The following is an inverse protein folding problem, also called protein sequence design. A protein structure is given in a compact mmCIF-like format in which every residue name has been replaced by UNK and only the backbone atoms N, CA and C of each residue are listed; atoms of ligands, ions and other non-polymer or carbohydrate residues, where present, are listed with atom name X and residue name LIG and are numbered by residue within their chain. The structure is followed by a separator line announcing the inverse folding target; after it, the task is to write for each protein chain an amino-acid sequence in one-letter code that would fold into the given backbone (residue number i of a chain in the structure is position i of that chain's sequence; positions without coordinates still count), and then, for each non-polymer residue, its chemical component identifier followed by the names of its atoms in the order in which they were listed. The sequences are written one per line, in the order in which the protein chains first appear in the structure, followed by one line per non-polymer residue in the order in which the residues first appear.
data_IF_778499484789
#
_entry.id   IF_778499484789
#
_cell.length_a   1.000
_cell.length_b   1.000
_cell.length_c   1.000
_cell.angle_alpha   90.00
_cell.angle_beta   90.00
_cell.angle_gamma   90.00
#
_symmetry.space_group_name_H-M   'P 1'
#
loop_
_entity.id
_entity.type
_entity.pdbx_description
1 polymer ?
#
# COMPACT_ATOMS: atom_id res chain seq x y z
N UNK A 1 26.61 38.49 -38.16
CA UNK A 1 25.97 39.70 -37.65
C UNK A 1 24.96 39.87 -37.34
N UNK A 2 25.20 40.62 -36.70
CA UNK A 2 24.25 41.51 -35.13
C UNK A 2 23.34 40.67 -33.80
N UNK A 3 23.86 40.80 -33.10
CA UNK A 3 23.43 40.57 -31.49
C UNK A 3 22.25 41.69 -31.54
N UNK A 4 21.17 41.22 -30.78
CA UNK A 4 21.07 42.69 -29.77
C UNK A 4 20.43 41.90 -28.76
N UNK A 5 20.72 42.00 -27.42
CA UNK A 5 20.39 41.20 -26.00
C UNK A 5 19.65 42.21 -25.45
N UNK A 6 18.56 41.78 -24.40
CA UNK A 6 18.47 42.42 -23.26
C UNK A 6 16.63 42.90 -23.11
N UNK A 7 15.94 42.09 -22.16
CA UNK A 7 15.95 42.88 -20.93
C UNK A 7 15.60 41.83 -19.81
N UNK A 8 15.99 41.70 -18.65
CA UNK A 8 15.56 41.12 -17.10
C UNK A 8 14.96 42.50 -16.34
N UNK A 9 13.71 42.51 -16.07
CA UNK A 9 12.87 43.51 -14.83
C UNK A 9 13.36 42.21 -13.37
N UNK A 10 14.21 42.77 -12.82
CA UNK A 10 14.36 42.67 -11.38
C UNK A 10 13.02 43.51 -10.48
N UNK A 11 12.68 42.95 -9.41
CA UNK A 11 12.12 43.41 -8.20
C UNK A 11 12.63 43.16 -6.95
N UNK A 12 13.19 44.43 -6.73
CA UNK A 12 14.26 44.98 -5.55
C UNK A 12 12.95 45.33 -4.61
N UNK A 13 12.68 45.41 -3.43
CA UNK A 13 11.52 46.48 -2.07
C UNK A 13 12.75 46.34 -1.06
N UNK A 14 13.13 47.34 -0.51
CA UNK A 14 14.14 48.04 0.37
C UNK A 14 13.03 48.73 1.18
N UNK A 15 12.69 48.48 2.61
CA UNK A 15 12.72 49.23 3.54
C UNK A 15 13.49 49.14 4.47
N UNK A 16 14.81 49.26 4.73
CA UNK A 16 15.05 50.56 6.23
C UNK A 16 14.31 50.09 7.19
N UNK A 17 14.97 50.29 8.41
CA UNK A 17 16.10 49.78 8.76
C UNK A 17 16.40 50.90 10.41
N UNK A 18 16.95 50.25 11.22
CA UNK A 18 17.62 50.83 12.73
C UNK A 18 18.22 49.80 13.53
N UNK A 19 19.26 50.48 13.48
CA UNK A 19 20.50 49.87 14.59
C UNK A 19 20.72 50.51 15.47
N UNK A 20 20.52 49.73 16.90
CA UNK A 20 21.48 50.88 17.92
C UNK A 20 22.13 49.88 18.90
N UNK A 21 23.73 49.76 18.80
CA UNK A 21 24.54 49.12 19.27
C UNK A 21 25.13 49.93 20.47
N UNK A 22 24.80 49.58 22.07
CA UNK A 22 25.88 50.35 22.76
C UNK A 22 26.67 49.60 23.55
N UNK A 23 27.85 49.47 23.46
CA UNK A 23 28.90 49.04 24.48
C UNK A 23 29.10 49.77 24.93
N UNK A 24 29.33 49.56 26.77
CA UNK A 24 30.28 50.36 27.89
C UNK A 24 30.51 49.26 28.99
N UNK A 25 31.95 49.58 28.76
CA UNK A 25 33.24 49.24 29.84
C UNK A 25 33.29 49.58 31.08
N UNK A 26 33.52 47.80 32.02
CA UNK A 26 34.03 48.38 33.26
C UNK A 26 33.22 48.75 34.35
N UNK A 27 34.26 47.65 35.25
CA UNK A 27 34.10 48.66 37.00
C UNK A 27 33.34 47.81 38.00
N UNK A 28 34.17 46.98 38.74
CA UNK A 28 33.74 46.09 40.08
C UNK A 28 33.59 47.19 41.09
N UNK A 29 32.17 47.13 41.88
CA UNK A 29 31.87 47.15 43.14
C UNK A 29 31.27 46.13 43.85
N UNK A 30 31.30 46.28 44.82
CA UNK A 30 31.26 45.09 45.92
C UNK A 30 30.21 45.73 46.54
N UNK A 31 28.82 44.31 46.56
CA UNK A 31 27.81 44.70 47.18
C UNK A 31 27.35 43.62 47.98
N UNK A 32 27.19 43.72 49.06
CA UNK A 32 26.98 42.97 50.33
C UNK A 32 25.88 41.90 49.94
N UNK A 33 26.03 40.78 50.15
CA UNK A 33 24.68 39.65 50.60
C UNK A 33 23.52 40.30 51.62
N UNK A 34 22.48 40.17 51.18
CA UNK A 34 21.37 40.26 52.31
C UNK A 34 21.08 38.44 52.81
N UNK A 35 20.56 38.61 53.83
CA UNK A 35 20.17 36.76 54.22
C UNK A 35 19.22 36.28 53.31
N UNK A 36 18.74 35.03 53.32
CA UNK A 36 18.24 34.14 52.67
C UNK A 36 17.21 33.81 53.41
N UNK A 37 15.81 34.06 52.64
CA UNK A 37 14.63 33.86 53.20
C UNK A 37 14.57 32.23 53.41
N UNK A 38 13.84 32.01 54.20
CA UNK A 38 13.60 30.59 55.31
C UNK A 38 12.73 29.67 53.99
N UNK A 39 13.32 29.01 53.47
CA UNK A 39 12.65 27.69 52.42
C UNK A 39 11.44 26.91 53.19
N UNK A 40 9.82 27.14 53.10
CA UNK A 40 9.46 26.25 53.69
C UNK A 40 9.26 24.94 53.07
N UNK A 41 9.72 24.21 53.57
CA UNK A 41 8.94 22.60 53.25
C UNK A 41 7.91 22.62 52.36
N UNK A 42 7.43 21.87 51.24
CA UNK A 42 6.38 21.69 51.14
C UNK A 42 5.62 20.51 51.66
N UNK A 43 4.74 20.57 52.03
CA UNK A 43 4.01 19.14 52.60
C UNK A 43 3.54 17.86 51.39
N UNK A 44 3.74 16.81 52.17
CA UNK A 44 3.60 15.80 50.87
C UNK A 44 2.38 15.42 50.17
N UNK A 45 2.45 15.75 49.42
CA UNK A 45 1.34 15.55 48.30
C UNK A 45 0.95 14.16 48.08
N UNK A 46 -0.43 13.96 48.89
CA UNK A 46 -1.05 12.74 48.57
C UNK A 46 -1.21 12.10 47.30
N UNK A 47 -0.67 11.13 47.02
CA UNK A 47 -0.58 10.73 45.92
C UNK A 47 -2.40 10.31 45.10
N UNK A 48 -2.62 11.12 43.98
CA UNK A 48 -3.84 10.76 43.55
C UNK A 48 -4.00 9.51 43.03
N UNK A 49 -4.72 8.55 43.69
CA UNK A 49 -4.56 7.10 42.35
C UNK A 49 -5.29 7.78 41.74
N UNK A 50 -4.69 7.11 40.08
CA UNK A 50 -5.18 7.00 38.79
C UNK A 50 -6.44 6.28 38.68
N UNK A 51 -7.54 6.62 37.83
CA UNK A 51 -8.72 6.16 37.80
C UNK A 51 -8.61 5.37 37.25
N UNK A 52 -9.55 4.13 37.80
CA UNK A 52 -9.33 2.82 36.92
C UNK A 52 -9.41 2.80 35.51
N UNK A 53 -8.32 2.28 35.14
CA UNK A 53 -8.29 2.06 33.18
C UNK A 53 -9.58 1.20 32.87
N UNK A 54 -10.44 2.15 31.79
CA UNK A 54 -11.41 1.91 31.35
C UNK A 54 -11.44 0.24 30.89
N UNK A 55 -12.49 0.09 31.09
CA UNK A 55 -12.73 -1.91 30.83
C UNK A 55 -12.25 -2.21 29.41
N UNK A 56 -11.05 -2.17 29.12
CA UNK A 56 -10.90 -3.24 27.92
C UNK A 56 -11.57 -4.02 28.02
N UNK A 57 -12.37 -3.51 26.21
CA UNK A 57 -13.12 -4.57 25.57
C UNK A 57 -12.37 -6.02 25.43
N UNK A 58 -13.34 -6.67 25.63
CA UNK A 58 -12.90 -8.40 26.31
C UNK A 58 -12.28 -8.66 24.83
N UNK A 59 -10.83 -8.90 24.92
CA UNK A 59 -9.88 -9.72 23.42
C UNK A 59 -10.64 -10.25 22.45
N UNK A 60 -11.60 -11.01 23.00
CA UNK A 60 -12.63 -11.61 22.15
C UNK A 60 -13.49 -10.75 21.11
N UNK A 61 -13.65 -10.08 21.18
CA UNK A 61 -14.61 -8.86 20.74
C UNK A 61 -13.76 -8.02 19.84
N UNK A 62 -12.56 -7.97 19.91
CA UNK A 62 -11.65 -7.14 19.33
C UNK A 62 -11.01 -8.73 18.10
N UNK A 63 -10.46 -9.53 18.55
CA UNK A 63 -10.18 -10.84 17.46
C UNK A 63 -11.08 -11.07 16.66
N UNK A 64 -12.79 -10.97 16.87
CA UNK A 64 -13.54 -11.08 16.11
C UNK A 64 -13.57 -9.85 14.95
N UNK A 65 -13.47 -8.92 15.45
CA UNK A 65 -13.12 -7.38 14.15
C UNK A 65 -12.55 -7.56 13.79
N UNK A 66 -11.29 -8.09 14.08
CA UNK A 66 -9.81 -8.44 12.94
C UNK A 66 -9.93 -9.25 12.09
N UNK A 67 -10.57 -10.45 12.73
CA UNK A 67 -11.10 -11.63 11.82
C UNK A 67 -12.08 -11.07 10.70
N UNK A 68 -12.97 -10.18 10.90
CA UNK A 68 -14.38 -9.60 9.72
C UNK A 68 -13.36 -8.72 8.95
N UNK A 69 -12.48 -8.29 9.47
CA UNK A 69 -11.77 -7.54 8.54
C UNK A 69 -10.85 -8.28 7.46
N UNK A 70 -10.12 -8.85 8.06
CA UNK A 70 -9.72 -9.99 6.77
C UNK A 70 -10.58 -10.71 5.96
N UNK A 71 -11.55 -11.45 6.45
CA UNK A 71 -12.58 -11.62 5.39
C UNK A 71 -12.93 -10.81 4.89
N UNK A 72 -13.50 -9.26 4.88
CA UNK A 72 -13.86 -8.46 3.96
C UNK A 72 -12.59 -8.34 2.90
N UNK A 73 -11.56 -8.26 3.51
CA UNK A 73 -10.11 -8.02 2.88
C UNK A 73 -9.69 -9.14 1.25
N UNK A 74 -10.55 -9.96 2.00
CA UNK A 74 -9.69 -11.32 0.84
C UNK A 74 -11.13 -11.74 0.23
N UNK A 75 -12.12 -11.35 0.42
CA UNK A 75 -13.22 -11.65 -0.60
C UNK A 75 -12.95 -10.26 -1.81
N UNK A 76 -12.53 -8.51 -1.38
CA UNK A 76 -12.17 -8.02 -2.33
C UNK A 76 -10.37 -8.04 -2.68
N UNK A 77 -9.81 -8.87 -2.37
CA UNK A 77 -8.78 -9.89 -3.18
C UNK A 77 -9.47 -10.82 -4.27
N UNK A 78 -10.08 -11.69 -3.74
CA UNK A 78 -10.82 -12.46 -4.94
C UNK A 78 -11.52 -12.08 -6.10
N UNK A 79 -12.29 -10.82 -5.91
CA UNK A 79 -13.26 -9.69 -7.05
C UNK A 79 -12.04 -9.26 -7.56
N UNK A 80 -10.82 -8.63 -7.06
CA UNK A 80 -9.79 -8.00 -7.95
C UNK A 80 -9.37 -9.15 -9.18
N UNK A 81 -8.51 -10.21 -8.63
CA UNK A 81 -8.55 -11.58 -9.17
C UNK A 81 -9.67 -11.67 -10.15
N UNK A 82 -10.79 -11.77 -9.73
CA UNK A 82 -11.45 -12.28 -10.85
C UNK A 82 -11.90 -11.10 -11.74
N UNK A 83 -12.08 -9.75 -11.93
CA UNK A 83 -11.93 -8.77 -12.77
C UNK A 83 -10.52 -8.95 -13.54
N UNK A 84 -9.63 -9.00 -12.92
CA UNK A 84 -8.23 -9.18 -14.02
C UNK A 84 -8.60 -10.24 -14.88
N UNK A 85 -8.68 -11.68 -13.95
CA UNK A 85 -8.84 -12.47 -15.39
C UNK A 85 -9.80 -12.12 -16.59
N UNK A 86 -11.18 -11.93 -16.03
CA UNK A 86 -12.07 -11.17 -17.45
C UNK A 86 -11.81 -10.27 -17.98
N UNK A 87 -11.11 -9.23 -17.72
CA UNK A 87 -10.40 -8.06 -17.95
C UNK A 87 -9.07 -8.51 -19.07
N UNK A 88 -8.56 -9.66 -19.08
CA UNK A 88 -7.68 -10.25 -19.52
C UNK A 88 -8.25 -11.06 -20.67
N UNK A 89 -9.24 -11.60 -20.51
CA UNK A 89 -9.89 -12.73 -21.32
C UNK A 89 -10.89 -11.63 -22.39
N UNK A 90 -11.58 -10.82 -22.28
CA UNK A 90 -12.66 -9.95 -22.54
C UNK A 90 -11.99 -8.12 -23.01
N UNK A 91 -10.80 -7.64 -22.77
CA UNK A 91 -10.58 -6.65 -22.82
C UNK A 91 -11.80 -5.45 -22.03
N UNK A 92 -12.49 -5.78 -21.00
CA UNK A 92 -13.48 -5.25 -20.35
C UNK A 92 -13.36 -5.39 -18.92
N UNK A 93 -13.86 -4.66 -18.36
CA UNK A 93 -14.61 -5.24 -16.79
C UNK A 93 -15.89 -5.56 -16.89
N UNK A 94 -16.12 -6.14 -16.03
CA UNK A 94 -17.86 -6.72 -15.79
C UNK A 94 -18.63 -6.37 -14.35
N UNK A 95 -19.33 -5.34 -14.69
CA UNK A 95 -20.55 -5.38 -13.99
C UNK A 95 -21.45 -6.92 -13.32
N UNK A 96 -21.38 -7.80 -14.22
CA UNK A 96 -22.19 -8.80 -14.08
C UNK A 96 -21.08 -10.03 -12.89
N UNK A 97 -21.67 -9.98 -11.58
CA UNK A 97 -20.87 -10.48 -10.71
C UNK A 97 -21.05 -11.74 -10.79
N UNK A 98 -22.19 -12.66 -11.70
CA UNK A 98 -22.19 -14.05 -11.83
C UNK A 98 -20.88 -14.38 -12.95
N UNK A 99 -20.35 -13.54 -13.50
CA UNK A 99 -19.07 -13.29 -14.10
C UNK A 99 -17.75 -13.90 -13.16
N UNK A 100 -17.90 -13.87 -11.65
CA UNK A 100 -16.60 -13.15 -10.68
C UNK A 100 -17.09 -14.78 -10.22
N UNK A 101 -15.59 -14.85 -9.31
CA UNK A 101 -15.51 -15.81 -8.02
C UNK A 101 -16.88 -15.61 -7.20
N UNK A 102 -17.29 -17.04 -6.84
CA UNK A 102 -18.31 -16.74 -5.38
C UNK A 102 -17.55 -16.77 -4.37
N UNK A 103 -17.52 -15.86 -3.49
CA UNK A 103 -16.97 -15.18 -1.88
C UNK A 103 -16.95 -16.60 -1.27
N UNK A 104 -16.11 -16.72 -0.71
CA UNK A 104 -16.37 -17.93 0.91
C UNK A 104 -17.65 -17.48 1.65
N UNK A 105 -18.33 -18.83 1.53
CA UNK A 105 -19.31 -19.27 2.72
C UNK A 105 -19.38 -19.41 3.92
N UNK A 106 -19.73 -19.23 5.15
CA UNK A 106 -19.16 -19.61 6.82
C UNK A 106 -18.72 -20.81 6.75
N UNK A 107 -18.49 -21.28 7.70
CA UNK A 107 -17.87 -22.82 7.55
C UNK A 107 -18.77 -23.89 7.90
N UNK A 108 -20.21 -23.30 8.40
CA UNK A 108 -21.16 -23.89 8.20
C UNK A 108 -21.79 -24.43 6.84
N UNK A 109 -21.80 -23.76 5.76
CA UNK A 109 -21.97 -23.58 4.32
C UNK A 109 -23.25 -22.39 4.77
N UNK A 110 -23.52 -21.51 5.59
CA UNK A 110 -24.30 -20.36 4.96
C UNK A 110 -23.63 -19.38 4.80
N UNK A 111 -24.72 -18.19 4.45
CA UNK A 111 -23.83 -17.40 3.23
C UNK A 111 -25.02 -15.70 3.90
N UNK A 112 -24.48 -14.97 4.10
CA UNK A 112 -25.52 -13.96 4.34
C UNK A 112 -26.75 -13.13 3.25
N UNK A 113 -27.96 -12.69 3.32
CA UNK A 113 -28.91 -12.63 2.42
C UNK A 113 -27.94 -11.01 1.57
N UNK A 114 -28.36 -11.38 0.07
CA UNK A 114 -28.22 -10.93 -0.71
C UNK A 114 -29.39 -9.85 -1.12
N UNK A 115 -29.43 -8.76 -1.60
CA UNK A 115 -30.68 -7.93 -2.06
C UNK A 115 -31.56 -8.69 -3.04
N UNK A 116 -30.78 -8.54 -4.23
CA UNK A 116 -31.22 -8.87 -5.85
C UNK A 116 -30.24 -9.60 -5.63
N UNK A 117 -30.36 -10.29 -7.20
CA UNK A 117 -29.15 -10.70 -8.47
C UNK A 117 -27.94 -10.02 -8.79
N UNK A 118 -27.79 -8.40 -8.32
CA UNK A 118 -26.60 -8.24 -8.29
C UNK A 118 -25.28 -7.82 -7.47
N UNK A 119 -26.15 -8.69 -6.26
CA UNK A 119 -24.77 -8.87 -4.88
C UNK A 119 -24.82 -10.87 -5.22
N UNK A 120 -23.44 -10.43 -5.01
CA UNK A 120 -22.69 -11.74 -4.16
C UNK A 120 -22.67 -11.99 -2.54
N UNK A 121 -23.45 -13.26 -2.26
CA UNK A 121 -23.35 -12.94 -0.90
C UNK A 121 -22.06 -13.95 -0.16
N UNK A 122 -21.31 -13.96 0.52
CA UNK A 122 -20.28 -14.01 1.48
C UNK A 122 -20.91 -15.02 2.58
N UNK A 123 -19.92 -14.75 3.91
CA UNK A 123 -20.18 -15.23 5.18
C UNK A 123 -20.92 -14.19 5.79
N UNK A 124 -20.32 -13.28 5.97
CA UNK A 124 -20.23 -11.60 6.99
C UNK A 124 -20.55 -10.65 5.87
N UNK A 125 -20.39 -10.63 5.15
CA UNK A 125 -20.59 -9.53 3.82
C UNK A 125 -20.62 -10.22 2.40
N UNK A 126 -21.73 -9.06 2.04
CA UNK A 126 -21.82 -9.32 0.56
C UNK A 126 -21.01 -7.79 -0.60
N UNK A 127 -21.26 -8.47 -1.64
CA UNK A 127 -20.54 -7.66 -2.54
C UNK A 127 -21.20 -7.72 -3.47
N UNK A 128 -20.93 -6.21 -4.03
CA UNK A 128 -21.38 -5.60 -4.95
C UNK A 128 -20.68 -5.28 -6.16
N UNK A 129 -20.05 -4.83 -7.61
CA UNK A 129 -19.39 -4.48 -8.38
C UNK A 129 -20.25 -3.17 -9.57
N UNK A 130 -19.39 -1.99 -9.40
CA UNK A 130 -19.72 -1.33 -10.67
C UNK A 130 -18.43 -0.96 -11.64
N UNK A 131 -18.81 -0.74 -12.60
CA UNK A 131 -17.71 -0.28 -13.53
C UNK A 131 -18.04 1.16 -14.26
N UNK A 132 -17.76 2.09 -14.32
CA UNK A 132 -17.58 3.20 -14.86
C UNK A 132 -16.10 3.56 -16.22
N UNK A 133 -16.49 4.36 -17.05
CA UNK A 133 -15.91 4.40 -18.26
C UNK A 133 -16.27 3.19 -19.20
N UNK A 134 -15.76 3.41 -20.41
CA UNK A 134 -15.98 2.54 -21.41
C UNK A 134 -14.96 1.83 -22.60
N UNK A 135 -14.07 2.50 -22.42
CA UNK A 135 -12.59 1.84 -23.20
C UNK A 135 -11.92 1.51 -21.99
N UNK A 136 -11.08 0.17 -22.37
CA UNK A 136 -10.45 -0.29 -21.46
C UNK A 136 -8.92 0.37 -21.14
N UNK A 137 -8.64 1.50 -21.96
CA UNK A 137 -7.53 2.51 -21.12
C UNK A 137 -8.20 3.49 -20.52
N UNK A 138 -9.52 3.58 -20.41
CA UNK A 138 -10.60 4.59 -19.74
C UNK A 138 -11.21 4.06 -18.54
N UNK A 139 -11.15 2.93 -18.82
CA UNK A 139 -12.40 2.19 -17.25
C UNK A 139 -11.65 1.56 -15.99
N UNK A 140 -13.08 2.00 -15.08
CA UNK A 140 -12.52 1.59 -14.05
C UNK A 140 -13.30 0.78 -13.23
N UNK A 141 -13.47 -0.03 -11.78
CA UNK A 141 -14.15 -1.03 -11.50
C UNK A 141 -14.12 -0.62 -9.77
N UNK A 142 -15.46 -0.57 -9.46
CA UNK A 142 -15.69 -0.53 -7.80
C UNK A 142 -16.10 -2.11 -7.37
N UNK A 143 -15.06 -2.36 -5.97
CA UNK A 143 -16.36 -4.11 -5.71
C UNK A 143 -16.45 -3.13 -3.85
N UNK A 144 -17.86 -3.02 -3.17
CA UNK A 144 -18.18 -2.53 -2.05
C UNK A 144 -18.59 -3.82 -1.60
N UNK A 145 -18.26 -4.01 -0.48
CA UNK A 145 -18.04 -5.14 0.72
C UNK A 145 -19.63 -4.61 1.56
N UNK A 146 -20.02 -5.02 2.03
CA UNK A 146 -21.58 -4.72 3.12
C UNK A 146 -21.78 -5.58 4.06
N UNK A 147 -21.50 -4.96 5.16
CA UNK A 147 -21.43 -6.20 6.56
C UNK A 147 -22.69 -6.72 6.61
N UNK A 148 -23.15 -7.88 7.54
CA UNK A 148 -24.60 -7.82 7.47
C UNK A 148 -25.07 -8.52 8.59
N UNK A 149 -25.46 -7.79 9.54
CA UNK A 149 -25.77 -8.80 11.43
C UNK A 149 -24.21 -8.71 11.73
N UNK A 150 -24.55 -8.78 13.01
CA UNK A 150 -23.64 -9.37 14.32
C UNK A 150 -22.82 -7.73 14.27
N UNK A 151 -21.63 -8.14 14.30
CA UNK A 151 -20.45 -7.99 14.41
C UNK A 151 -19.68 -7.05 12.94
N UNK A 152 -20.17 -7.46 12.49
CA UNK A 152 -20.41 -7.08 10.58
C UNK A 152 -20.97 -5.80 9.95
N UNK A 153 -22.27 -5.89 11.13
CA UNK A 153 -22.86 -4.76 10.63
C UNK A 153 -22.93 -2.97 10.49
N UNK A 154 -23.16 -2.33 9.74
CA UNK A 154 -22.80 -1.03 9.74
C UNK A 154 -21.23 -0.95 8.79
N UNK A 155 -19.85 -1.89 8.97
CA UNK A 155 -19.18 -1.93 8.23
C UNK A 155 -19.49 -1.68 6.52
N UNK A 156 -18.51 -0.93 5.49
CA UNK A 156 -18.56 -1.19 4.23
C UNK A 156 -17.10 -0.86 3.92
N UNK A 157 -16.97 -1.50 3.07
CA UNK A 157 -15.65 -1.19 2.20
C UNK A 157 -15.61 -1.23 0.99
N UNK A 158 -14.57 -0.20 0.27
CA UNK A 158 -14.78 -0.21 -1.20
C UNK A 158 -13.21 -0.23 -1.48
N UNK A 159 -13.07 -1.34 -2.94
CA UNK A 159 -12.03 -1.10 -3.23
C UNK A 159 -12.28 -0.55 -4.99
N UNK A 160 -10.96 0.03 -5.38
CA UNK A 160 -11.52 0.59 -6.83
C UNK A 160 -9.90 0.32 -7.85
N UNK A 161 -10.33 -0.12 -8.85
CA UNK A 161 -8.96 -0.80 -9.72
C UNK A 161 -9.40 0.17 -11.35
N UNK A 162 -8.36 -0.14 -11.86
CA UNK A 162 -8.74 0.29 -13.59
C UNK A 162 -7.90 1.07 -14.10
N UNK A 163 -8.66 2.23 -15.05
CA UNK A 163 -7.49 3.19 -15.88
C UNK A 163 -8.24 4.04 -16.16
N UNK A 164 -7.81 5.00 -15.02
CA UNK A 164 -8.51 6.60 -15.47
C UNK A 164 -6.78 7.54 -15.97
N UNK A 165 -7.70 8.16 -17.15
CA UNK A 165 -6.63 9.14 -17.52
C UNK A 165 -5.75 8.56 -18.26
N UNK A 166 -5.32 6.97 -18.69
CA UNK A 166 -4.63 6.02 -19.33
C UNK A 166 -3.58 5.90 -17.95
N UNK A 167 -3.55 6.24 -16.50
CA UNK A 167 -2.84 5.89 -15.69
C UNK A 167 -3.79 4.60 -14.58
N UNK A 168 -3.61 3.90 -14.38
CA UNK A 168 -3.53 2.46 -13.83
C UNK A 168 -3.67 3.23 -11.99
N UNK A 169 -5.08 2.66 -12.05
CA UNK A 169 -5.64 3.83 -10.71
C UNK A 169 -6.05 2.23 -9.68
N UNK A 170 -5.92 2.39 -8.63
CA UNK A 170 -6.21 1.35 -7.32
C UNK A 170 -5.86 1.78 -6.31
N UNK A 171 -7.31 1.73 -5.44
CA UNK A 171 -7.33 2.61 -4.37
C UNK A 171 -8.27 1.09 -3.26
N UNK A 172 -7.41 0.87 -1.99
CA UNK A 172 -7.76 -0.10 -1.55
C UNK A 172 -8.83 0.84 -0.26
N UNK A 173 -9.21 -0.28 0.49
CA UNK A 173 -9.66 0.48 1.97
C UNK A 173 -8.85 0.80 2.90
N UNK A 174 -8.58 2.21 3.49
CA UNK A 174 -7.24 2.52 4.07
C UNK A 174 -7.57 1.41 6.27
N UNK A 175 -8.58 0.81 6.11
CA UNK A 175 -9.08 0.34 7.40
C UNK A 175 -8.99 -1.18 7.31
N UNK A 176 -8.93 -1.26 6.18
CA UNK A 176 -8.38 -3.02 5.56
C UNK A 176 -6.67 -3.18 6.13
N UNK A 177 -5.93 -3.80 6.22
CA UNK A 177 -4.28 -3.65 6.56
C UNK A 177 -4.46 -5.42 6.85
N UNK A 178 -3.42 -5.90 5.90
CA UNK A 178 -3.53 -7.17 5.78
C UNK A 178 -2.10 -7.82 6.71
N UNK A 179 -1.71 -6.86 7.60
CA UNK A 179 -0.78 -7.26 8.33
C UNK A 179 -1.74 -7.89 9.92
N UNK A 180 -2.46 -6.94 9.62
CA UNK A 180 -3.38 -8.20 10.83
C UNK A 180 -4.02 -8.97 10.38
N UNK A 181 -3.75 -9.64 9.22
CA UNK A 181 -4.60 -10.74 9.08
C UNK A 181 -3.51 -11.80 9.01
N UNK A 182 -2.39 -12.01 9.18
CA UNK A 182 -1.33 -12.82 9.07
C UNK A 182 -1.53 -13.99 10.21
N UNK A 183 -3.00 -14.20 10.35
CA UNK A 183 -3.29 -15.67 11.43
C UNK A 183 -4.67 -15.94 11.12
N UNK A 184 -5.19 -15.21 9.99
CA UNK A 184 -6.72 -15.40 9.39
C UNK A 184 -6.27 -16.48 8.44
N UNK A 185 -6.65 -17.59 8.58
CA UNK A 185 -6.49 -18.95 7.22
C UNK A 185 -7.43 -18.36 5.85
N UNK A 186 -6.91 -18.56 4.54
CA UNK A 186 -7.97 -18.40 3.47
C UNK A 186 -8.65 -19.74 4.06
N UNK A 187 -10.64 -19.09 3.26
CA UNK A 187 -11.17 -20.62 3.63
C UNK A 187 -10.96 -21.87 3.01
N UNK A 188 -9.81 -21.78 2.52
CA UNK A 188 -9.21 -23.09 2.35
C UNK A 188 -8.41 -24.05 3.18
N UNK A 189 -8.35 -23.22 4.35
CA UNK A 189 -6.86 -23.57 5.68
C UNK A 189 -5.80 -22.81 4.59
N UNK A 190 -5.47 -22.08 3.86
CA UNK A 190 -3.79 -21.50 3.57
C UNK A 190 -3.73 -20.81 4.04
N UNK A 191 -2.57 -20.39 4.91
CA UNK A 191 -1.87 -18.67 5.25
C UNK A 191 -1.63 -17.90 3.89
N UNK A 192 -1.68 -17.26 4.53
CA UNK A 192 -1.47 -15.66 4.07
C UNK A 192 0.26 -16.11 3.43
N UNK A 193 0.42 -15.61 2.04
CA UNK A 193 1.77 -16.39 1.83
C UNK A 193 2.45 -15.16 2.96
N UNK A 194 3.61 -15.57 3.34
CA UNK A 194 4.56 -15.13 4.79
C UNK A 194 5.49 -13.55 3.64
N UNK A 195 5.52 -12.45 4.87
CA UNK A 195 5.94 -11.34 4.01
C UNK A 195 6.44 -11.71 2.73
N UNK A 196 7.71 -12.19 2.56
CA UNK A 196 9.28 -12.84 1.94
C UNK A 196 7.75 -12.70 0.79
N UNK A 197 6.66 -13.55 0.11
CA UNK A 197 6.21 -13.90 -0.87
C UNK A 197 5.55 -12.46 -1.69
N UNK A 198 5.50 -11.42 -1.25
CA UNK A 198 5.23 -10.48 -1.76
C UNK A 198 6.59 -10.18 -2.81
N UNK A 199 7.70 -10.42 -2.30
CA UNK A 199 8.31 -9.99 -3.22
C UNK A 199 8.63 -11.25 -4.33
N UNK A 200 8.33 -12.44 -3.92
CA UNK A 200 8.13 -13.91 -4.76
C UNK A 200 7.22 -13.64 -6.17
N UNK A 201 5.99 -13.13 -5.83
CA UNK A 201 4.69 -13.14 -6.74
C UNK A 201 5.07 -12.27 -7.54
N UNK A 202 5.53 -10.58 -6.99
CA UNK A 202 5.64 -9.90 -7.56
C UNK A 202 6.99 -10.16 -8.55
N UNK A 203 8.26 -11.15 -8.76
CA UNK A 203 9.50 -11.04 -9.29
C UNK A 203 8.57 -11.80 -10.22
N UNK A 204 8.08 -12.69 -10.40
CA UNK A 204 7.00 -13.48 -11.15
C UNK A 204 6.01 -13.06 -12.07
N UNK A 205 5.76 -12.31 -11.54
CA UNK A 205 4.90 -11.12 -12.64
C UNK A 205 5.75 -10.41 -13.07
N UNK A 206 7.02 -9.79 -12.61
CA UNK A 206 7.05 -9.13 -13.52
C UNK A 206 8.52 -10.09 -14.42
N UNK A 207 8.46 -11.24 -14.10
CA UNK A 207 9.44 -12.27 -15.25
C UNK A 207 8.44 -12.34 -16.47
N UNK A 208 7.49 -12.54 -16.42
CA UNK A 208 6.58 -13.26 -17.09
C UNK A 208 6.03 -11.68 -18.33
N UNK A 209 5.76 -10.55 -17.32
CA UNK A 209 5.63 -9.45 -18.31
C UNK A 209 7.13 -8.97 -19.12
N UNK A 210 8.10 -9.22 -18.57
CA UNK A 210 9.52 -9.36 -19.87
C UNK A 210 9.85 -10.05 -20.59
N UNK A 211 9.17 -11.51 -20.42
CA UNK A 211 8.78 -12.34 -21.38
C UNK A 211 8.03 -12.37 -22.19
N UNK A 212 6.66 -11.72 -21.64
CA UNK A 212 5.56 -11.76 -22.70
C UNK A 212 6.13 -10.19 -23.65
N UNK A 213 6.58 -8.83 -23.59
CA UNK A 213 6.95 -7.92 -23.88
C UNK A 213 8.46 -8.52 -24.62
N UNK A 214 9.18 -9.04 -24.62
CA UNK A 214 9.73 -9.89 -25.52
C UNK A 214 9.40 -10.57 -26.55
N UNK A 215 8.64 -11.12 -26.59
CA UNK A 215 7.56 -11.72 -27.45
C UNK A 215 6.89 -10.93 -28.75
N UNK A 216 6.63 -9.67 -27.82
CA UNK A 216 5.62 -8.71 -28.90
C UNK A 216 6.72 -7.88 -29.61
N UNK A 217 8.23 -7.34 -28.65
CA UNK A 217 9.43 -6.64 -29.02
C UNK A 217 10.49 -6.25 -29.67
N UNK A 218 10.70 -8.01 -29.62
CA UNK A 218 12.26 -9.11 -29.82
C UNK A 218 13.13 -7.99 -28.57
N UNK A 219 12.52 -7.51 -27.70
CA UNK A 219 13.64 -6.76 -26.59
C UNK A 219 12.99 -6.95 -25.28
N UNK A 220 13.75 -7.04 -24.21
CA UNK A 220 14.01 -6.70 -22.80
C UNK A 220 13.69 -5.23 -22.53
N UNK A 221 13.05 -4.75 -21.93
CA UNK A 221 13.32 -2.90 -21.15
C UNK A 221 13.26 -3.22 -19.74
N UNK A 222 13.83 -1.84 -19.06
CA UNK A 222 14.07 -1.67 -17.61
C UNK A 222 13.03 -1.39 -17.42
N UNK A 223 12.15 -0.60 -18.06
CA UNK A 223 10.54 0.12 -17.64
C UNK A 223 9.78 -0.70 -17.09
N UNK A 224 9.40 -1.19 -15.81
CA UNK A 224 8.27 -1.45 -14.86
C UNK A 224 7.20 -1.23 -16.35
N UNK A 225 6.93 -0.10 -16.57
CA UNK A 225 5.36 0.53 -17.00
C UNK A 225 5.56 0.31 -18.56
N UNK A 226 6.77 0.02 -19.28
CA UNK A 226 6.62 -0.28 -20.73
C UNK A 226 6.27 -1.82 -20.59
N UNK A 227 6.87 -2.72 -19.72
CA UNK A 227 6.61 -3.80 -19.75
C UNK A 227 5.20 -4.20 -19.14
N UNK A 228 4.42 -3.43 -18.68
CA UNK A 228 2.70 -3.47 -18.26
C UNK A 228 2.94 -3.62 -16.75
N UNK A 229 3.87 -3.80 -15.60
CA UNK A 229 4.57 -4.30 -14.40
C UNK A 229 4.01 -3.06 -13.79
N UNK A 230 2.97 -3.34 -12.64
CA UNK A 230 2.56 -2.37 -12.06
C UNK A 230 2.83 -3.57 -10.28
N UNK A 231 3.78 -3.78 -9.22
CA UNK A 231 3.05 -4.22 -8.19
C UNK A 231 2.22 -3.86 -7.39
N UNK A 232 1.83 -4.66 -6.58
CA UNK A 232 0.06 -4.76 -5.79
C UNK A 232 1.13 -3.32 -4.53
N UNK A 233 -0.05 -2.08 -4.46
CA UNK A 233 0.64 -1.17 -3.16
C UNK A 233 -0.10 -1.72 -2.11
N UNK A 234 0.27 -1.29 -0.80
CA UNK A 234 -0.37 -1.57 0.16
C UNK A 234 -1.53 -0.96 0.35
N UNK A 235 -2.89 -1.73 1.43
CA UNK A 235 -3.82 -1.61 1.54
C UNK A 235 -4.20 0.10 1.65
N UNK A 236 -3.16 0.55 1.99
CA UNK A 236 -3.88 2.34 2.00
C UNK A 236 -3.66 3.16 0.75
N UNK A 237 -3.20 2.62 -0.43
CA UNK A 237 -2.93 3.06 -1.36
C UNK A 237 -1.34 3.23 -1.80
N UNK A 238 -0.51 3.35 -0.58
CA UNK A 238 0.90 3.67 -0.22
C UNK A 238 1.66 2.94 -0.83
N UNK A 239 3.43 3.06 -1.13
CA UNK A 239 3.64 2.00 -2.01
C UNK A 239 5.24 2.32 -1.25
N UNK A 240 6.16 1.35 -1.32
CA UNK A 240 7.58 1.57 -0.25
C UNK A 240 8.23 2.20 -1.22
N UNK A 241 8.63 3.78 -0.76
CA UNK A 241 9.68 4.37 -1.49
C UNK A 241 10.60 4.04 -1.61
N UNK A 242 10.50 4.47 -3.30
CA UNK A 242 12.28 4.06 -4.30
C UNK A 242 13.00 5.52 -3.84
N UNK A 243 13.99 4.73 -4.26
CA UNK A 243 15.42 5.53 -4.50
C UNK A 243 15.44 6.69 -5.92
N UNK A 244 14.99 6.42 -6.82
CA UNK A 244 14.82 6.88 -8.31
C UNK A 244 13.70 6.02 -9.03
N UNK A 245 13.09 6.32 -10.33
CA UNK A 245 12.60 6.18 -11.29
C UNK A 245 12.79 4.55 -11.84
N UNK A 246 14.35 4.25 -11.73
CA UNK A 246 14.53 2.95 -12.48
C UNK A 246 13.82 1.86 -11.61
N UNK A 247 12.81 2.18 -10.45
CA UNK A 247 12.81 1.61 -9.43
C UNK A 247 11.26 1.78 -9.41
N UNK A 248 10.60 0.79 -9.06
CA UNK A 248 8.92 0.87 -8.81
C UNK A 248 8.99 -0.06 -7.20
N UNK A 249 7.50 0.76 -6.85
CA UNK A 249 7.62 0.19 -5.28
C UNK A 249 6.06 -0.33 -5.41
N UNK A 250 6.18 -1.98 -4.76
CA UNK A 250 5.03 -2.43 -3.97
C UNK A 250 4.51 -1.75 -2.55
N UNK A 251 3.83 -2.80 -1.84
CA UNK A 251 3.98 -2.64 -0.45
C UNK A 251 4.80 -2.85 0.38
N UNK A 252 5.90 -3.53 0.21
CA UNK A 252 7.04 -3.84 1.27
C UNK A 252 8.31 -4.06 0.40
N UNK A 253 8.39 -3.93 -0.54
CA UNK A 253 9.27 -4.60 -1.62
C UNK A 253 9.28 -2.95 -2.67
N UNK A 254 10.74 -3.07 -3.43
CA UNK A 254 10.87 -2.09 -4.60
C UNK A 254 11.24 -3.32 -5.17
N UNK A 255 10.97 -2.42 -6.78
CA UNK A 255 11.61 -3.85 -7.63
C UNK A 255 12.15 -3.03 -9.07
N UNK A 256 13.38 -3.27 -9.47
CA UNK A 256 13.88 -3.03 -10.52
C UNK A 256 14.37 -4.37 -11.77
N UNK A 257 14.56 -3.94 -12.98
CA UNK A 257 14.56 -5.17 -13.67
C UNK A 257 15.99 -4.13 -14.26
N UNK A 258 16.89 -5.35 -14.77
CA UNK A 258 18.16 -4.98 -14.96
C UNK A 258 18.16 -5.58 -16.51
N UNK A 259 18.48 -5.27 -17.66
CA UNK A 259 18.71 -5.37 -19.12
C UNK A 259 20.22 -5.68 -19.24
N UNK A 260 20.79 -6.78 -19.91
CA UNK A 260 22.34 -6.60 -20.64
C UNK A 260 21.95 -7.42 -21.90
N UNK A 261 23.13 -7.11 -22.90
CA UNK A 261 23.44 -7.78 -24.11
C UNK A 261 22.50 -6.39 -25.18
N UNK A 262 22.63 -7.09 -26.51
CA UNK A 262 21.62 -5.91 -27.49
C UNK A 262 20.84 -7.26 -28.45
N UNK A 263 19.68 -6.42 -28.37
CA UNK A 263 18.67 -7.75 -28.94
C UNK A 263 19.28 -8.06 -30.27
N UNK A 264 18.36 -9.66 -30.73
CA UNK A 264 18.00 -10.49 -29.87
C UNK A 264 18.61 -11.31 -28.35
N UNK A 265 19.83 -10.97 -28.14
CA UNK A 265 20.41 -11.81 -27.54
C UNK A 265 20.70 -11.49 -25.75
N UNK A 266 19.72 -10.45 -25.54
CA UNK A 266 19.37 -10.15 -24.32
C UNK A 266 18.94 -10.88 -23.02
N UNK A 267 19.78 -10.38 -22.05
CA UNK A 267 19.56 -11.35 -20.68
C UNK A 267 18.74 -9.95 -19.38
N UNK A 268 18.23 -10.70 -18.86
CA UNK A 268 17.61 -9.54 -17.63
C UNK A 268 17.71 -10.38 -16.28
N UNK A 269 18.00 -9.24 -15.68
CA UNK A 269 18.16 -9.57 -13.72
C UNK A 269 17.08 -8.48 -13.13
N UNK A 270 16.35 -8.86 -12.79
CA UNK A 270 15.15 -8.59 -11.48
C UNK A 270 15.37 -8.34 -9.85
N UNK A 271 15.09 -7.51 -9.16
CA UNK A 271 15.73 -7.50 -7.66
C UNK A 271 14.48 -7.02 -7.54
N UNK A 272 14.08 -7.44 -6.17
CA UNK A 272 13.31 -7.10 -5.18
C UNK A 272 13.68 -7.06 -3.80
N UNK A 273 13.97 -5.30 -3.51
CA UNK A 273 14.70 -5.09 -2.12
C UNK A 273 13.60 -4.77 -0.93
N UNK A 274 13.25 -5.50 -0.09
CA UNK A 274 12.51 -4.99 1.37
C UNK A 274 12.66 -4.03 2.15
N UNK A 275 12.04 -2.93 1.97
CA UNK A 275 12.14 -1.51 2.46
C UNK A 275 11.65 -1.69 3.92
N UNK A 276 10.05 -2.37 4.05
CA UNK A 276 9.21 -2.24 5.40
C UNK A 276 9.22 -3.47 6.06
N UNK A 277 8.67 -3.39 7.42
CA UNK A 277 8.56 -4.30 8.40
C UNK A 277 9.12 -5.75 8.44
N UNK A 278 9.24 -7.12 8.28
CA UNK A 278 9.86 -8.17 8.50
C UNK A 278 11.09 -8.82 7.24
N UNK A 279 10.31 -7.76 6.64
CA UNK A 279 11.65 -7.84 5.31
C UNK A 279 12.47 -7.03 5.11
N UNK A 280 12.44 -5.67 5.60
CA UNK A 280 13.89 -5.14 5.79
C UNK A 280 15.04 -5.96 5.67
N UNK A 281 15.97 -5.35 4.96
CA UNK A 281 17.25 -5.97 4.08
C UNK A 281 17.24 -7.24 3.39
N UNK A 282 15.89 -7.85 2.89
CA UNK A 282 16.12 -9.25 2.38
C UNK A 282 15.78 -8.28 1.04
N UNK A 283 16.39 -9.39 0.39
CA UNK A 283 17.24 -8.97 -1.44
C UNK A 283 16.89 -10.37 -2.09
N UNK A 284 16.00 -10.31 -3.05
CA UNK A 284 15.46 -11.70 -3.64
C UNK A 284 16.32 -10.94 -4.82
N UNK A 285 16.42 -11.67 -5.49
CA UNK A 285 16.61 -11.82 -7.15
C UNK A 285 16.13 -13.06 -8.42
N UNK A 286 15.70 -12.41 -9.83
CA UNK A 286 15.51 -13.62 -10.11
C UNK A 286 15.29 -13.06 -11.89
N UNK A 287 16.58 -14.55 -12.21
CA UNK A 287 16.86 -13.88 -13.81
C UNK A 287 16.32 -14.07 -14.80
N UNK A 288 16.90 -13.77 -16.52
CA UNK A 288 15.91 -14.28 -17.44
C UNK A 288 15.97 -15.93 -17.49
N UNK A 289 16.86 -16.46 -16.79
CA UNK A 289 16.89 -17.81 -17.27
C UNK A 289 15.77 -18.62 -15.91
N UNK A 290 15.06 -17.74 -15.22
CA UNK A 290 14.43 -18.67 -13.78
C UNK A 290 15.22 -19.25 -12.78
N UNK A 291 16.37 -18.40 -12.64
CA UNK A 291 16.96 -18.83 -11.43
C UNK A 291 16.86 -17.75 -10.05
N UNK A 292 17.02 -18.50 -9.24
CA UNK A 292 16.42 -17.39 -7.82
C UNK A 292 17.79 -17.37 -7.26
N UNK A 293 17.97 -16.21 -6.36
CA UNK A 293 19.18 -15.94 -5.80
C UNK A 293 18.50 -15.16 -4.23
N UNK A 294 18.18 -15.18 -3.50
CA UNK A 294 18.51 -16.67 -2.68
C UNK A 294 17.16 -17.60 -3.12
N UNK A 295 17.56 -19.06 -3.10
CA UNK A 295 16.57 -19.72 -3.71
C UNK A 295 14.90 -20.03 -3.26
N UNK A 296 14.13 -19.89 -4.47
CA UNK A 296 13.02 -19.23 -4.57
C UNK A 296 12.33 -20.10 -2.46
N UNK A 297 11.45 -18.92 -1.96
CA UNK A 297 11.00 -19.46 -0.41
C UNK A 297 9.54 -20.82 -0.30
N UNK A 298 9.60 -21.00 -1.84
CA UNK A 298 8.75 -22.11 -2.27
C UNK A 298 6.99 -21.22 -1.63
N UNK A 299 6.96 -19.86 -1.99
CA UNK A 299 5.87 -19.37 -1.63
C UNK A 299 4.43 -19.77 -2.95
N UNK A 300 3.69 -20.52 -2.37
CA UNK A 300 2.49 -20.72 -3.49
C UNK A 300 1.07 -20.00 -3.39
N UNK A 301 1.23 -20.02 -4.83
CA UNK A 301 0.11 -18.63 -5.47
C UNK A 301 -1.48 -18.77 -3.94
#
# INVERSE_FOLDING_TARGET
MRTQESCVRSLSFRIAGLVSALVVLGGCERQEKPPAPTRSEPAPVKASTPPPPAPSRSTTEQELRERLRCEALLGLREFLAGQQAYFGEKDAWTPDVTRLPTPAACPDGSRVPAPDATWLAGCHFRYAVSVAGSTPDDSTFSVRAVGVGGLAEGHTYTLTHGYADRKLVRVWPSELVLEDCHGVRRPEGTPLPAPVCEGVFNLKALYTAQKSYFGEKDRYSESAAQVGFLPEPCLDGSRAPVPDDTWIGGCRFIYRAEVSGTAPEQTFLLTARGMSGPVVEQKLTLDSQYTWSPADPGCAP
#
